data_IF_557356087960
#
_entry.id   IF_557356087960
#
_cell.length_a   1.000
_cell.length_b   1.000
_cell.length_c   1.000
_cell.angle_alpha   90.00
_cell.angle_beta   90.00
_cell.angle_gamma   90.00
#
_symmetry.space_group_name_H-M   'P 1'
#
loop_
_entity.id
_entity.type
_entity.pdbx_description
1 polymer ?
#
# COMPACT_ATOMS: atom_id res chain seq x y z
N UNK A 1 19.69 15.18 -12.49
CA UNK A 1 19.14 15.78 -11.41
C UNK A 1 18.40 14.46 -10.48
N UNK A 2 18.61 14.62 -9.24
CA UNK A 2 18.57 13.28 -8.03
C UNK A 2 17.01 13.20 -8.00
N UNK A 3 16.30 12.23 -8.86
CA UNK A 3 14.38 12.46 -8.77
C UNK A 3 13.90 12.45 -7.40
N UNK A 4 13.11 12.70 -7.21
CA UNK A 4 12.61 13.49 -5.74
C UNK A 4 12.25 11.77 -5.29
N UNK A 5 12.32 11.31 -4.04
CA UNK A 5 12.03 9.89 -3.57
C UNK A 5 10.12 9.77 -3.42
N UNK A 6 9.69 8.71 -4.04
CA UNK A 6 8.23 8.37 -4.10
C UNK A 6 7.84 7.75 -3.00
N UNK A 7 6.80 7.55 -2.31
CA UNK A 7 6.54 6.62 -1.33
C UNK A 7 4.26 6.70 -1.84
N UNK A 8 4.25 5.77 -2.43
CA UNK A 8 2.68 5.86 -2.71
C UNK A 8 1.79 4.50 -1.81
N UNK A 9 0.81 4.51 -1.38
CA UNK A 9 0.04 3.73 -0.27
C UNK A 9 -1.28 3.52 -1.00
N UNK A 10 -1.54 2.02 -1.30
CA UNK A 10 -2.92 1.43 -0.36
C UNK A 10 -3.31 1.62 0.97
N UNK A 11 -4.02 2.41 1.81
CA UNK A 11 -3.98 2.03 3.10
C UNK A 11 -4.82 1.16 3.64
N UNK A 12 -4.67 -0.02 4.09
CA UNK A 12 -5.85 -0.61 4.96
C UNK A 12 -5.38 -0.84 6.43
N UNK A 13 -6.27 -1.36 6.85
CA UNK A 13 -5.83 -1.90 8.51
C UNK A 13 -5.10 -2.98 8.81
N UNK A 14 -5.45 -4.61 7.90
CA UNK A 14 -5.25 -5.46 7.91
C UNK A 14 -4.00 -5.28 6.81
N UNK A 15 -3.96 -4.86 5.42
CA UNK A 15 -2.94 -5.25 4.43
C UNK A 15 -2.33 -4.03 4.16
N UNK A 16 -1.84 -2.70 4.92
CA UNK A 16 -1.40 -1.47 4.07
C UNK A 16 -0.03 -2.63 3.30
N UNK A 17 -0.14 -1.58 1.73
CA UNK A 17 0.80 -1.72 1.04
C UNK A 17 1.67 -0.55 0.58
N UNK A 18 2.96 -0.48 0.14
CA UNK A 18 3.99 0.68 -0.33
C UNK A 18 4.25 0.44 -1.33
N UNK A 19 4.16 1.21 -2.30
CA UNK A 19 5.52 1.15 -3.36
C UNK A 19 6.07 2.29 -3.29
N UNK A 20 7.15 2.10 -3.18
CA UNK A 20 8.94 2.94 -3.04
C UNK A 20 9.56 3.23 -4.36
N UNK A 21 9.74 4.30 -4.82
CA UNK A 21 10.96 5.04 -6.40
C UNK A 21 11.80 5.42 -5.32
N UNK A 22 13.26 4.99 -5.38
CA UNK A 22 14.25 6.15 -4.68
C UNK A 22 15.19 5.76 -6.04
N UNK A 23 15.99 6.57 -6.51
CA UNK A 23 17.04 7.06 -6.91
C UNK A 23 17.29 5.60 -8.45
N UNK A 24 15.99 5.83 -8.56
CA UNK A 24 14.92 4.60 -9.84
C UNK A 24 15.34 3.59 -9.15
N UNK A 25 15.03 3.00 -8.02
CA UNK A 25 15.07 1.95 -7.57
C UNK A 25 13.37 1.47 -6.98
N UNK A 26 12.50 1.04 -7.75
CA UNK A 26 11.61 0.49 -6.97
C UNK A 26 11.50 -0.72 -6.28
N UNK A 27 10.81 -0.92 -4.94
CA UNK A 27 10.56 -1.22 -3.80
C UNK A 27 9.60 -1.40 -2.97
N UNK A 28 8.99 -2.61 -2.75
CA UNK A 28 7.58 -3.06 -2.00
C UNK A 28 7.61 -3.05 -0.63
N UNK A 29 6.35 -2.59 0.55
CA UNK A 29 6.65 -2.90 1.23
C UNK A 29 4.90 -3.64 2.01
N UNK A 30 4.72 -4.19 2.50
CA UNK A 30 3.38 -4.77 3.19
C UNK A 30 3.62 -5.23 4.79
N UNK A 31 2.90 -4.49 5.17
CA UNK A 31 2.29 -4.60 6.95
C UNK A 31 0.90 -5.80 6.85
N UNK A 32 0.80 -7.07 6.76
CA UNK A 32 0.04 -7.64 6.54
C UNK A 32 -0.35 -8.17 7.76
N UNK A 33 -1.39 -8.23 8.25
CA UNK A 33 -2.25 -9.06 9.66
C UNK A 33 -2.88 -10.19 9.80
N UNK A 34 -1.71 -10.95 10.89
CA UNK A 34 -1.18 -12.16 10.70
C UNK A 34 -1.39 -13.42 9.32
N UNK A 35 0.02 -12.69 9.07
CA UNK A 35 -0.14 -13.55 8.07
C UNK A 35 0.78 -14.95 8.37
N UNK A 36 -0.20 -16.24 7.96
CA UNK A 36 0.88 -17.23 8.10
C UNK A 36 1.92 -17.63 7.53
N UNK A 37 2.87 -18.45 7.67
CA UNK A 37 4.02 -19.15 7.60
C UNK A 37 4.79 -19.14 6.24
N UNK A 38 3.49 -19.79 5.58
CA UNK A 38 3.99 -20.35 4.07
C UNK A 38 3.75 -19.01 3.37
N UNK A 39 2.99 -18.25 3.43
CA UNK A 39 2.68 -17.00 2.76
C UNK A 39 3.77 -15.79 3.30
N UNK A 40 4.38 -16.23 4.42
CA UNK A 40 5.56 -15.34 4.64
C UNK A 40 6.76 -15.88 3.73
N UNK A 41 7.17 -17.08 4.10
CA UNK A 41 8.08 -17.96 2.91
C UNK A 41 8.25 -17.27 1.20
N UNK A 42 6.83 -17.54 0.92
CA UNK A 42 6.43 -17.35 -0.56
C UNK A 42 6.92 -15.21 -0.78
N UNK A 43 6.62 -14.62 -0.13
CA UNK A 43 6.39 -12.86 -0.03
C UNK A 43 8.11 -12.72 0.06
N UNK A 44 8.84 -13.64 1.29
CA UNK A 44 10.08 -13.46 1.32
C UNK A 44 10.68 -13.84 -0.39
N UNK A 45 10.55 -14.57 -0.76
CA UNK A 45 11.13 -14.96 -2.19
C UNK A 45 11.19 -14.03 -3.28
N UNK A 46 10.36 -13.00 -3.01
CA UNK A 46 9.94 -12.21 -4.37
C UNK A 46 10.31 -10.91 -3.83
N UNK A 47 11.69 -10.08 -2.95
CA UNK A 47 12.19 -9.73 -2.49
C UNK A 47 10.94 -8.10 -1.89
N UNK A 48 9.70 -8.63 -1.21
CA UNK A 48 8.62 -7.63 -1.23
C UNK A 48 9.30 -7.33 0.51
N UNK A 49 9.75 -6.52 0.92
CA UNK A 49 9.66 -6.04 2.49
C UNK A 49 8.27 -6.44 3.29
N UNK A 50 8.75 -7.77 4.33
CA UNK A 50 7.23 -8.02 4.42
C UNK A 50 7.39 -7.49 6.45
N UNK A 51 6.73 -6.72 7.01
CA UNK A 51 6.25 -6.63 8.56
C UNK A 51 5.14 -7.08 9.27
N UNK A 52 5.15 -8.36 9.32
CA UNK A 52 4.26 -9.12 9.55
C UNK A 52 4.04 -8.63 11.29
N UNK A 53 2.58 -8.09 11.62
CA UNK A 53 1.55 -7.77 12.57
C UNK A 53 1.15 -8.85 13.17
N UNK A 54 1.41 -9.62 14.54
CA UNK A 54 0.42 -10.42 15.36
C UNK A 54 -0.39 -9.44 16.05
N UNK A 55 -1.58 -9.46 15.96
CA UNK A 55 -2.87 -8.73 17.01
C UNK A 55 -3.68 -9.59 17.22
N UNK A 56 -3.95 -9.70 18.43
CA UNK A 56 -5.54 -10.50 18.42
C UNK A 56 -6.62 -9.99 17.48
N UNK A 57 -7.27 -10.47 17.42
CA UNK A 57 -8.50 -9.95 17.12
C UNK A 57 -9.22 -9.43 17.71
N UNK A 58 -9.93 -8.33 17.72
CA UNK A 58 -10.99 -7.39 18.94
C UNK A 58 -11.99 -8.52 18.96
N UNK A 59 -11.53 -9.69 19.70
CA UNK A 59 -13.12 -10.52 20.08
C UNK A 59 -13.95 -10.57 21.23
N UNK A 60 -13.68 -9.75 21.63
CA UNK A 60 -14.34 -9.04 23.45
C UNK A 60 -14.97 -8.36 23.01
N UNK A 61 -16.36 -8.98 23.10
CA UNK A 61 -17.52 -9.04 22.91
C UNK A 61 -18.48 -7.95 24.14
N UNK A 62 -17.18 -7.98 25.29
CA UNK A 62 -17.94 -7.30 26.49
C UNK A 62 -17.14 -5.89 26.22
N UNK A 63 -16.79 -5.24 25.41
CA UNK A 63 -16.14 -3.78 24.87
C UNK A 63 -17.37 -2.89 24.63
N UNK A 64 -17.52 -1.99 25.54
CA UNK A 64 -18.70 -0.85 24.72
C UNK A 64 -18.04 -0.20 23.48
N UNK A 65 -19.13 0.58 23.18
CA UNK A 65 -18.74 1.55 21.61
C UNK A 65 -17.90 2.09 22.00
N UNK A 66 -17.26 2.93 22.97
CA UNK A 66 -15.73 4.01 23.11
C UNK A 66 -15.44 3.13 23.65
N UNK A 67 -14.70 1.92 23.89
CA UNK A 67 -13.54 0.70 24.28
C UNK A 67 -13.47 0.87 23.05
N UNK A 68 -14.23 0.12 22.29
CA UNK A 68 -13.74 -0.53 20.88
C UNK A 68 -13.40 0.61 19.69
N UNK A 69 -13.78 1.95 19.96
CA UNK A 69 -13.32 3.02 19.15
C UNK A 69 -11.96 3.73 19.89
N UNK A 70 -11.79 3.19 20.70
CA UNK A 70 -10.31 4.05 21.58
C UNK A 70 -9.41 2.40 21.17
N UNK A 71 -9.47 1.23 21.26
CA UNK A 71 -8.87 0.14 20.77
C UNK A 71 -8.62 0.58 18.94
N UNK A 72 -9.33 0.96 18.34
CA UNK A 72 -9.23 1.54 16.86
C UNK A 72 -8.38 2.43 16.55
N UNK A 73 -8.65 3.21 17.20
CA UNK A 73 -7.84 4.44 17.32
C UNK A 73 -6.17 4.41 17.74
N UNK A 74 -5.97 3.34 18.84
CA UNK A 74 -4.79 2.62 19.08
C UNK A 74 -4.17 1.68 18.09
N UNK A 75 -4.55 1.25 17.59
CA UNK A 75 -4.18 0.17 16.52
C UNK A 75 -3.67 1.17 15.39
N UNK A 76 -4.77 1.53 15.23
CA UNK A 76 -4.40 2.46 13.53
C UNK A 76 -2.96 3.41 13.98
N UNK A 77 -3.30 4.61 15.56
CA UNK A 77 -1.56 4.80 15.38
C UNK A 77 -0.25 3.94 15.43
N UNK A 78 -0.62 2.98 15.86
CA UNK A 78 0.54 2.32 16.21
C UNK A 78 1.27 1.88 14.61
N UNK A 79 0.16 1.03 14.11
CA UNK A 79 0.31 1.17 12.50
C UNK A 79 1.24 2.47 11.98
N UNK A 80 0.62 3.28 12.14
CA UNK A 80 1.27 4.56 11.28
C UNK A 80 2.76 4.73 11.85
N UNK A 81 2.76 4.75 13.17
CA UNK A 81 3.99 4.90 13.38
C UNK A 81 4.84 3.76 12.80
N UNK A 82 4.71 2.46 13.08
CA UNK A 82 5.32 1.53 11.84
C UNK A 82 5.53 2.10 10.61
N UNK A 83 4.61 2.23 9.95
CA UNK A 83 4.92 2.42 8.69
C UNK A 83 5.66 4.06 8.23
N UNK A 84 5.43 4.85 9.07
CA UNK A 84 6.27 6.13 8.75
C UNK A 84 7.81 5.72 9.79
N UNK A 85 8.04 5.40 10.74
CA UNK A 85 9.37 4.48 10.99
C UNK A 85 10.44 3.86 10.36
N UNK A 86 9.26 2.91 8.98
CA UNK A 86 9.70 2.31 8.04
C UNK A 86 10.27 3.20 6.64
N UNK A 87 9.34 4.32 6.35
CA UNK A 87 9.84 5.50 5.43
C UNK A 87 11.15 6.62 6.41
N UNK A 88 11.10 6.75 7.43
CA UNK A 88 12.18 7.53 7.97
C UNK A 88 13.65 6.68 7.72
N UNK A 89 13.87 4.98 8.37
CA UNK A 89 14.40 4.20 8.03
C UNK A 89 14.82 4.17 6.80
N UNK A 90 14.23 4.13 6.02
CA UNK A 90 14.30 4.21 4.24
C UNK A 90 15.01 5.19 3.77
N UNK A 91 14.99 6.67 4.05
CA UNK A 91 14.97 7.64 3.55
C UNK A 91 17.04 7.71 4.03
N UNK A 92 16.72 7.33 5.48
CA UNK A 92 18.05 7.82 6.26
C UNK A 92 19.55 7.86 5.61
N UNK A 93 20.09 7.21 5.01
CA UNK A 93 20.86 7.05 4.16
C UNK A 93 21.25 7.71 2.76
N UNK A 94 19.98 8.66 2.49
CA UNK A 94 20.17 9.21 1.34
C UNK A 94 20.36 11.05 1.29
N UNK A 95 20.21 10.98 2.41
CA UNK A 95 19.75 12.82 3.01
C UNK A 95 18.96 13.87 2.40
N UNK A 96 17.89 13.17 1.87
CA UNK A 96 17.39 13.74 1.26
C UNK A 96 16.29 14.89 2.05
N UNK A 97 16.15 16.41 1.45
CA UNK A 97 15.19 17.13 2.29
C UNK A 97 13.51 16.03 2.43
N UNK A 98 13.02 15.83 3.51
CA UNK A 98 11.79 15.48 4.03
C UNK A 98 10.91 16.27 3.14
N UNK A 99 10.57 17.41 2.87
CA UNK A 99 9.55 18.35 2.21
C UNK A 99 10.12 18.45 1.06
N UNK A 100 10.94 17.46 0.06
CA UNK A 100 10.92 17.32 -1.02
C UNK A 100 10.53 15.46 -1.19
N UNK A 101 10.20 15.03 -0.20
CA UNK A 101 9.67 13.24 -0.45
C UNK A 101 8.05 13.55 -1.10
N UNK A 102 8.10 12.33 -1.81
CA UNK A 102 6.45 12.63 -2.58
C UNK A 102 5.60 11.20 -1.64
N UNK A 103 4.38 12.11 -0.96
CA UNK A 103 3.79 10.99 0.18
C UNK A 103 2.37 11.25 -1.37
N UNK A 104 2.10 9.70 -1.74
CA UNK A 104 0.85 9.84 -2.26
C UNK A 104 0.03 8.65 -1.78
N UNK A 105 -1.26 8.45 -1.99
CA UNK A 105 -2.01 7.66 -1.19
C UNK A 105 -3.51 7.77 -2.49
N UNK A 106 -4.29 6.76 -2.55
CA UNK A 106 -5.91 7.06 -2.67
C UNK A 106 -6.73 7.97 -2.21
N UNK A 107 -7.06 8.51 -3.37
CA UNK A 107 -8.35 9.28 -2.33
C UNK A 107 -9.72 8.95 -1.86
N UNK A 108 -10.99 9.40 -1.10
CA UNK A 108 -11.87 8.67 -1.12
C UNK A 108 -12.53 8.38 -2.40
N UNK A 109 -13.07 7.26 -2.47
CA UNK A 109 -14.36 7.34 -3.32
C UNK A 109 -15.23 7.89 -2.79
N UNK A 110 -15.63 8.79 -3.11
CA UNK A 110 -17.08 9.72 -2.68
C UNK A 110 -18.28 8.67 -2.97
N UNK A 111 -18.25 8.04 -3.00
CA UNK A 111 -19.69 6.72 -3.44
C UNK A 111 -19.85 5.67 -2.23
N UNK A 112 -18.68 5.76 -1.63
CA UNK A 112 -18.33 4.74 0.15
C UNK A 112 -19.60 5.19 1.04
N UNK A 113 -20.47 4.65 0.61
CA UNK A 113 -21.39 4.49 1.99
C UNK A 113 -20.96 3.08 3.39
N UNK A 114 -21.14 3.87 4.88
CA UNK A 114 -21.52 3.31 5.92
C UNK A 114 -20.34 3.33 6.33
N UNK A 115 -20.16 2.73 7.94
CA UNK A 115 -19.22 2.30 8.64
C UNK A 115 -17.65 2.46 8.39
N UNK A 116 -17.65 1.46 7.45
CA UNK A 116 -16.46 0.98 6.70
C UNK A 116 -15.67 1.65 5.88
N UNK A 117 -16.62 2.96 5.41
CA UNK A 117 -16.06 3.94 4.81
C UNK A 117 -15.73 4.94 5.70
N UNK A 118 -16.64 5.05 6.85
CA UNK A 118 -15.83 6.00 7.84
C UNK A 118 -14.46 5.99 8.67
N UNK A 119 -14.79 4.36 9.12
CA UNK A 119 -13.65 3.63 9.41
C UNK A 119 -12.21 4.59 8.96
N UNK A 120 -12.37 3.61 7.08
CA UNK A 120 -10.86 3.50 6.52
C UNK A 120 -10.46 5.01 6.09
N UNK A 121 -11.28 6.13 6.22
CA UNK A 121 -11.10 7.09 6.29
C UNK A 121 -10.59 7.81 7.55
N UNK A 122 -10.87 7.34 8.75
CA UNK A 122 -10.05 7.89 10.01
C UNK A 122 -8.72 7.03 10.53
N UNK A 123 -8.21 5.79 9.29
CA UNK A 123 -6.83 5.25 9.26
C UNK A 123 -6.16 5.99 8.64
N UNK A 124 -6.58 6.85 7.00
CA UNK A 124 -5.83 7.15 6.61
C UNK A 124 -5.71 8.80 7.23
N UNK A 125 -6.67 9.14 7.71
CA UNK A 125 -5.94 10.39 8.42
C UNK A 125 -4.92 10.52 9.83
N UNK A 126 -5.15 9.19 10.50
CA UNK A 126 -4.26 9.12 11.59
C UNK A 126 -2.87 8.97 10.85
N UNK A 127 -2.63 8.15 9.40
CA UNK A 127 -1.37 7.56 8.92
C UNK A 127 -1.25 9.24 8.61
N UNK A 128 -1.56 10.52 7.41
CA UNK A 128 -1.24 11.49 7.65
C UNK A 128 -0.96 12.39 8.47
N UNK A 129 -1.93 12.28 9.44
CA UNK A 129 -1.06 13.12 10.91
C UNK A 129 0.56 12.71 11.50
N UNK A 130 0.34 11.06 11.35
CA UNK A 130 1.58 11.04 12.01
C UNK A 130 2.89 11.33 10.89
N UNK A 131 2.40 11.08 9.47
CA UNK A 131 3.48 11.87 8.25
C UNK A 131 3.87 13.43 8.57
N UNK A 132 2.67 14.27 9.02
CA UNK A 132 2.62 15.62 8.68
C UNK A 132 3.70 15.85 10.35
N UNK A 133 3.29 14.96 11.23
CA UNK A 133 4.04 15.47 12.74
C UNK A 133 5.84 14.90 12.31
N UNK A 134 5.88 14.17 11.07
CA UNK A 134 7.23 13.76 11.32
C UNK A 134 7.63 15.13 10.12
N UNK A 135 7.62 15.92 9.31
CA UNK A 135 7.88 17.10 8.74
C UNK A 135 7.34 16.32 6.88
N UNK A 136 6.60 15.68 6.74
CA UNK A 136 6.44 15.51 5.52
C UNK A 136 5.30 16.55 5.03
N UNK A 137 5.22 17.03 4.19
CA UNK A 137 4.61 18.27 3.81
C UNK A 137 4.04 18.01 1.64
N UNK A 138 4.79 17.12 1.57
CA UNK A 138 4.01 17.18 -0.16
C UNK A 138 3.51 16.10 -0.63
N UNK A 139 2.39 15.86 -0.26
CA UNK A 139 1.27 15.14 0.07
C UNK A 139 0.40 15.53 -1.88
N UNK A 140 0.06 13.89 -2.02
CA UNK A 140 -0.68 13.83 -3.72
C UNK A 140 -1.58 13.06 -3.04
N UNK A 141 -2.92 13.11 -3.77
CA UNK A 141 -3.89 11.81 -3.63
C UNK A 141 -4.86 12.32 -4.91
N UNK A 142 -4.79 11.29 -5.39
CA UNK A 142 -5.26 11.04 -6.79
C UNK A 142 -6.94 10.12 -6.62
N UNK A 143 -7.77 10.24 -7.42
CA UNK A 143 -9.14 9.53 -6.92
C UNK A 143 -8.38 8.16 -7.82
N UNK A 144 -9.34 7.23 -7.14
CA UNK A 144 -9.52 5.86 -7.58
C UNK A 144 -9.39 5.84 -9.24
N UNK A 145 -10.69 5.90 -9.99
CA UNK A 145 -10.71 6.25 -11.55
C UNK A 145 -9.72 6.30 -12.09
N UNK A 146 -9.06 7.79 -11.21
CA UNK A 146 -7.05 7.85 -11.75
C UNK A 146 -6.49 7.60 -12.10
N UNK A 147 -6.06 6.42 -10.84
CA UNK A 147 -5.43 5.67 -10.75
C UNK A 147 -5.78 4.39 -11.45
N UNK A 148 -6.98 3.76 -11.91
CA UNK A 148 -7.22 2.72 -12.49
C UNK A 148 -6.74 3.04 -14.41
N UNK A 149 -7.37 4.49 -14.75
CA UNK A 149 -6.92 5.23 -15.93
C UNK A 149 -5.02 4.99 -15.77
N UNK A 150 -4.50 5.19 -15.40
CA UNK A 150 -3.08 5.15 -15.03
C UNK A 150 -2.80 3.06 -15.77
N UNK A 151 -3.99 2.80 -15.02
CA UNK A 151 -3.45 0.94 -14.90
C UNK A 151 -4.01 0.34 -16.29
N UNK A 152 -4.78 1.43 -17.44
CA UNK A 152 -5.62 1.12 -18.71
C UNK A 152 -6.54 0.13 -18.44
N UNK A 153 -7.20 0.85 -16.73
CA UNK A 153 -8.29 -0.58 -16.28
C UNK A 153 -9.77 0.65 -15.78
N UNK A 154 -9.54 1.95 -16.41
CA UNK A 154 -10.85 2.82 -16.41
C UNK A 154 -12.65 2.69 -16.90
N UNK A 155 -12.30 1.37 -17.90
CA UNK A 155 -13.49 1.03 -18.59
C UNK A 155 -14.43 0.76 -17.54
N UNK A 156 -15.62 0.74 -18.31
CA UNK A 156 -16.55 -0.34 -17.26
C UNK A 156 -16.83 -1.36 -17.17
N UNK A 157 -17.12 -2.16 -16.14
CA UNK A 157 -17.05 -3.12 -15.93
C UNK A 157 -15.75 -3.70 -15.97
N UNK A 158 -14.47 -3.22 -16.02
CA UNK A 158 -12.98 -3.64 -15.28
C UNK A 158 -13.07 -3.64 -13.50
N UNK A 159 -12.55 -4.94 -13.47
CA UNK A 159 -12.67 -5.66 -11.75
C UNK A 159 -11.03 -5.11 -11.42
N UNK A 160 -10.70 -5.47 -10.29
CA UNK A 160 -9.12 -5.50 -9.31
C UNK A 160 -8.67 -6.15 -9.93
N UNK A 161 -8.96 -7.64 -10.49
CA UNK A 161 -8.08 -8.76 -11.26
C UNK A 161 -7.65 -8.10 -12.55
N UNK A 162 -8.14 -7.18 -13.01
CA UNK A 162 -7.95 -6.75 -14.15
C UNK A 162 -6.58 -5.66 -13.81
N UNK A 163 -6.48 -4.97 -12.73
CA UNK A 163 -5.49 -4.10 -12.34
C UNK A 163 -4.11 -5.06 -12.13
N UNK A 164 -4.29 -5.71 -11.15
CA UNK A 164 -3.36 -7.16 -10.92
C UNK A 164 -2.79 -7.79 -12.15
N UNK A 165 -3.91 -7.89 -13.45
CA UNK A 165 -3.10 -8.34 -14.60
C UNK A 165 -2.41 -7.51 -15.61
N UNK A 166 -2.93 -5.85 -15.09
CA UNK A 166 -2.01 -4.75 -15.94
C UNK A 166 -0.81 -5.13 -15.65
N UNK A 167 -0.16 -5.34 -13.87
CA UNK A 167 0.82 -4.95 -13.38
C UNK A 167 1.19 -6.26 -13.50
N UNK A 168 1.05 -7.33 -13.87
CA UNK A 168 1.95 -8.43 -14.50
C UNK A 168 2.21 -8.39 -16.33
N UNK A 169 1.36 -7.52 -16.68
CA UNK A 169 1.85 -7.13 -17.94
C UNK A 169 3.34 -6.37 -17.68
N UNK A 170 3.77 -5.37 -16.96
CA UNK A 170 4.84 -4.75 -16.76
C UNK A 170 6.09 -5.54 -16.24
N UNK A 171 6.95 -4.91 -16.77
CA UNK A 171 8.53 -5.35 -16.71
C UNK A 171 8.66 -5.16 -15.51
N UNK A 172 8.28 -5.66 -14.19
CA UNK A 172 9.44 -5.28 -12.87
C UNK A 172 9.27 -6.79 -11.93
N UNK A 173 10.20 -6.64 -11.31
CA UNK A 173 9.85 -7.88 -10.02
C UNK A 173 8.97 -8.34 -9.45
N UNK A 174 7.78 -7.50 -9.55
CA UNK A 174 6.35 -7.86 -9.20
C UNK A 174 5.64 -9.11 -10.40
N UNK A 175 6.21 -8.79 -11.09
CA UNK A 175 5.50 -10.08 -12.34
C UNK A 175 6.29 -11.39 -11.97
N UNK A 176 7.28 -11.73 -11.72
CA UNK A 176 7.52 -13.12 -11.30
C UNK A 176 6.48 -13.16 -9.86
N UNK A 177 6.07 -12.52 -8.56
CA UNK A 177 5.27 -12.64 -7.69
C UNK A 177 3.99 -13.00 -8.24
N UNK A 178 3.30 -12.21 -9.33
CA UNK A 178 2.05 -12.19 -9.48
C UNK A 178 2.07 -13.86 -10.03
N UNK A 179 2.94 -14.14 -10.98
CA UNK A 179 2.77 -15.39 -12.01
C UNK A 179 2.81 -16.40 -10.87
N UNK A 180 4.25 -16.46 -9.63
CA UNK A 180 4.16 -17.84 -8.77
C UNK A 180 2.67 -18.04 -7.85
N UNK A 181 2.09 -16.42 -7.47
CA UNK A 181 0.88 -16.61 -6.80
C UNK A 181 -0.25 -17.01 -7.45
N UNK A 182 -0.40 -16.62 -8.67
CA UNK A 182 -1.23 -17.29 -9.57
C UNK A 182 -1.49 -19.12 -9.58
N UNK A 183 -0.10 -19.26 -10.47
CA UNK A 183 0.32 -20.99 -10.23
C UNK A 183 0.11 -21.31 -8.88
N UNK A 184 0.05 -20.47 -7.84
CA UNK A 184 -0.24 -21.55 -6.77
C UNK A 184 -1.38 -21.37 -6.13
N UNK A 185 -2.11 -20.39 -6.41
CA UNK A 185 -3.48 -20.52 -6.38
C UNK A 185 -4.90 -21.55 -7.12
N UNK A 186 -4.49 -21.68 -8.41
CA UNK A 186 -4.46 -22.73 -8.83
C UNK A 186 -4.54 -23.99 -8.76
N UNK A 187 -3.21 -24.25 -8.08
CA UNK A 187 -2.68 -25.64 -7.59
C UNK A 187 -3.61 -25.36 -6.71
N UNK A 188 -3.85 -24.85 -5.41
CA UNK A 188 -4.24 -24.83 -4.42
C UNK A 188 -5.92 -24.82 -4.12
N UNK A 189 -6.62 -24.15 -5.08
CA UNK A 189 -8.10 -23.98 -5.00
C UNK A 189 -8.36 -23.51 -4.26
N UNK A 190 -7.52 -22.50 -2.86
CA UNK A 190 -7.84 -21.75 -1.78
C UNK A 190 -7.58 -20.47 -1.87
N UNK A 191 -8.24 -19.40 -1.42
CA UNK A 191 -8.10 -17.91 -1.02
C UNK A 191 -6.60 -17.95 0.15
N UNK A 192 -5.73 -18.27 -0.35
CA UNK A 192 -4.44 -17.52 0.12
C UNK A 192 -4.63 -16.41 0.83
N UNK A 193 -4.01 -15.89 2.02
CA UNK A 193 -3.59 -14.66 2.56
C UNK A 193 -2.95 -13.95 1.44
N UNK A 194 -1.85 -14.61 1.29
CA UNK A 194 -0.89 -13.94 -0.37
C UNK A 194 -1.37 -13.25 -1.31
N UNK A 195 -3.06 -14.01 -1.75
CA UNK A 195 -3.75 -13.42 -2.41
C UNK A 195 -4.19 -11.83 -2.12
N UNK A 196 -4.38 -11.86 -1.03
CA UNK A 196 -5.10 -10.60 -0.67
C UNK A 196 -4.08 -9.31 -0.97
N UNK A 197 -2.91 -9.92 -0.67
CA UNK A 197 -1.77 -8.90 -1.10
C UNK A 197 -1.63 -8.56 -1.66
N UNK A 198 -2.02 -8.80 -2.97
CA UNK A 198 -1.30 -8.41 -4.41
C UNK A 198 -2.19 -7.67 -4.84
N UNK A 199 -3.11 -7.87 -4.48
CA UNK A 199 -4.34 -6.44 -4.30
C UNK A 199 -3.56 -4.81 -4.09
N UNK A 200 -3.68 -5.19 -2.39
CA UNK A 200 -3.16 -4.06 -2.07
C UNK A 200 -1.53 -3.38 -2.52
N UNK A 201 -0.78 -4.45 -2.98
CA UNK A 201 0.76 -3.74 -3.87
C UNK A 201 0.38 -3.44 -5.05
N UNK A 202 -0.63 -3.76 -6.14
CA UNK A 202 -1.21 -3.42 -6.93
C UNK A 202 -1.74 -2.33 -6.94
N UNK A 203 -2.34 -1.74 -6.21
CA UNK A 203 -2.62 -0.78 -5.93
C UNK A 203 -2.07 0.16 -5.56
N UNK A 204 -1.08 0.14 -4.44
CA UNK A 204 0.02 1.07 -4.17
C UNK A 204 1.04 1.37 -5.44
N UNK A 205 1.04 0.26 -6.42
CA UNK A 205 2.19 0.78 -7.67
C UNK A 205 1.60 1.28 -8.48
N UNK A 206 -0.11 1.04 -8.41
CA UNK A 206 -0.45 1.99 -9.70
C UNK A 206 -0.78 3.32 -9.08
N UNK A 207 -0.58 3.33 -7.97
CA UNK A 207 -0.99 5.21 -7.35
C UNK A 207 0.60 5.79 -8.12
N UNK A 208 2.08 5.28 -7.37
CA UNK A 208 2.93 5.82 -7.58
C UNK A 208 3.52 5.57 -8.81
N UNK A 209 3.07 4.64 -9.60
CA UNK A 209 3.03 5.16 -11.62
C UNK A 209 2.28 6.56 -11.81
N UNK A 210 0.81 6.63 -11.05
CA UNK A 210 0.13 7.84 -11.40
C UNK A 210 0.85 9.19 -11.19
N UNK A 211 1.59 9.56 -9.91
CA UNK A 211 2.61 9.92 -9.31
C UNK A 211 3.43 10.62 -10.63
N UNK A 212 4.61 9.36 -10.58
CA UNK A 212 5.58 9.94 -12.17
C UNK A 212 4.84 10.41 -13.19
N UNK A 213 3.48 10.11 -13.67
CA UNK A 213 3.00 10.32 -14.82
C UNK A 213 2.34 11.64 -15.25
N UNK A 214 1.71 11.91 -13.57
CA UNK A 214 1.20 13.25 -13.59
C UNK A 214 1.95 14.54 -13.07
N UNK A 215 3.47 14.18 -12.46
CA UNK A 215 4.45 15.44 -12.10
C UNK A 215 5.32 15.19 -12.81
N UNK A 216 5.48 14.26 -14.24
CA UNK A 216 6.22 14.44 -15.48
C UNK A 216 7.52 14.19 -14.64
N UNK A 217 7.58 13.23 -13.65
CA UNK A 217 8.73 12.58 -12.89
C UNK A 217 9.48 11.97 -14.46
N UNK A 218 10.34 12.14 -14.86
CA UNK A 218 11.39 11.62 -16.16
C UNK A 218 12.40 10.49 -14.89
N UNK A 219 11.81 9.82 -14.84
CA UNK A 219 12.51 8.25 -14.40
C UNK A 219 12.27 7.07 -15.02
N UNK A 220 13.17 6.55 -15.58
CA UNK A 220 12.86 5.16 -16.08
C UNK A 220 12.81 4.61 -15.01
N UNK A 221 11.03 3.93 -14.64
CA UNK A 221 10.55 2.43 -14.21
C UNK A 221 11.35 1.94 -14.98
N UNK A 222 12.63 1.27 -14.73
CA UNK A 222 13.53 0.61 -14.99
C UNK A 222 13.02 -0.80 -14.90
N UNK A 223 12.03 -1.37 -15.20
CA UNK A 223 10.57 -2.25 -15.20
C UNK A 223 11.18 -3.77 -15.86
#
# INVERSE_FOLDING_TARGET
>A
MKHKPIFAFDFSMNKPAMACLIENELSFYIWPLNIDKVAQEKLDSCDINIVNRKLNPIKDKSLNESELIIEHVTRSTNLAKLIVGAILKIIRPYNYNIDDIIIANEGFAFAAKGDAALDLSGYKYILMKELIDNGFSNFKTYSPITIKSTAGCAKKGMKKDDMITALGNEDNDLHLFIHTIRDHNDILKKKTSYVMCVDDLADAYWCLKTVVKKEDIDCVLNV
#
